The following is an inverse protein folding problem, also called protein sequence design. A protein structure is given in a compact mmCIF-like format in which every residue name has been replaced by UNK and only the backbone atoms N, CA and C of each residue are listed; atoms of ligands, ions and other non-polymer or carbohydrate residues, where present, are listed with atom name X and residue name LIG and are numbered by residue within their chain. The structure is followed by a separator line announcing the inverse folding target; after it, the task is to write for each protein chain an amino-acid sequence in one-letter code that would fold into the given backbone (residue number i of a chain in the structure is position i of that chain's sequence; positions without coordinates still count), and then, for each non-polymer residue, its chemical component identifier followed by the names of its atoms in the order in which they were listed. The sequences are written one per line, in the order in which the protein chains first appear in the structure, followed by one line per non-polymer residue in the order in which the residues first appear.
data_IF_032784000137
#
_entry.id   IF_032784000137
#
_cell.length_a   1.000
_cell.length_b   1.000
_cell.length_c   1.000
_cell.angle_alpha   90.00
_cell.angle_beta   90.00
_cell.angle_gamma   90.00
#
_symmetry.space_group_name_H-M   'P 1'
#
loop_
_entity.id
_entity.type
_entity.pdbx_description
1 polymer ?
#
# COMPACT_ATOMS: atom_id res chain seq x y z
N UNK A 1 16.35 31.71 27.82
CA UNK A 1 17.31 30.91 26.79
C UNK A 1 16.74 31.70 25.56
N UNK A 2 17.76 32.48 24.55
CA UNK A 2 17.05 32.31 22.81
C UNK A 2 17.24 30.57 22.61
N UNK A 3 15.58 30.70 21.80
CA UNK A 3 15.18 29.49 20.94
C UNK A 3 16.22 29.38 20.13
N UNK A 4 16.69 28.18 19.84
CA UNK A 4 17.45 28.09 18.12
C UNK A 4 16.39 28.41 17.25
N UNK A 5 17.22 29.29 16.10
CA UNK A 5 16.45 30.05 14.78
C UNK A 5 16.08 28.98 14.28
N UNK A 6 16.20 27.18 14.16
CA UNK A 6 15.98 26.26 13.08
C UNK A 6 15.57 25.10 14.17
N UNK A 7 14.84 23.92 14.13
CA UNK A 7 14.83 22.83 14.51
C UNK A 7 15.30 22.12 14.05
N UNK A 8 16.00 20.44 14.27
CA UNK A 8 16.34 19.35 13.56
C UNK A 8 15.13 19.24 12.38
N UNK A 9 14.10 18.93 12.13
CA UNK A 9 12.43 19.37 11.26
C UNK A 9 12.61 20.40 10.09
N UNK A 10 13.41 21.10 10.66
CA UNK A 10 13.79 22.17 9.30
C UNK A 10 14.27 21.84 8.12
N UNK A 11 15.71 20.91 8.40
CA UNK A 11 16.48 20.57 7.20
C UNK A 11 16.01 18.90 6.86
N UNK A 12 15.30 18.33 7.38
CA UNK A 12 14.47 16.81 6.92
C UNK A 12 13.45 17.46 6.01
N UNK A 13 12.67 18.33 6.21
CA UNK A 13 11.46 19.01 5.84
C UNK A 13 12.81 20.27 4.19
N UNK A 14 13.41 20.39 4.21
CA UNK A 14 13.84 21.09 3.63
C UNK A 14 14.23 20.60 2.20
N UNK A 15 14.84 18.73 2.68
CA UNK A 15 15.14 18.26 1.37
C UNK A 15 14.18 17.62 0.89
N UNK A 16 12.38 18.04 0.81
CA UNK A 16 12.02 17.21 0.50
C UNK A 16 11.34 19.06 -0.48
N UNK A 17 10.99 18.52 -1.62
CA UNK A 17 9.75 19.63 -2.21
C UNK A 17 8.71 19.82 -1.77
N UNK A 18 7.87 20.89 -1.47
CA UNK A 18 6.23 21.03 -1.40
C UNK A 18 5.52 19.96 -2.48
N UNK A 19 5.52 19.48 -3.17
CA UNK A 19 4.97 18.64 -3.60
C UNK A 19 4.98 17.21 -3.20
N UNK A 20 5.84 16.78 -2.66
CA UNK A 20 6.57 15.46 -1.98
C UNK A 20 5.72 16.10 -0.33
N UNK A 21 5.99 16.85 0.39
CA UNK A 21 5.60 17.37 1.26
C UNK A 21 3.89 17.07 1.51
N UNK A 22 3.40 17.59 0.45
CA UNK A 22 1.61 17.24 0.07
C UNK A 22 1.57 15.91 -0.18
N UNK A 23 2.26 15.86 -1.35
CA UNK A 23 1.73 13.80 -1.02
C UNK A 23 1.96 13.26 0.22
N UNK A 24 2.78 13.63 1.00
CA UNK A 24 3.18 13.05 2.48
C UNK A 24 1.63 13.31 3.17
N UNK A 25 1.34 14.25 3.18
CA UNK A 25 0.33 14.86 4.30
C UNK A 25 -0.95 14.10 3.65
N UNK A 26 -1.15 14.06 2.33
CA UNK A 26 -2.51 13.49 1.37
C UNK A 26 -2.20 11.48 1.69
N UNK A 27 -1.28 11.34 2.04
CA UNK A 27 -1.21 9.90 1.98
C UNK A 27 -1.03 9.57 3.51
N UNK A 28 -0.83 10.39 4.18
CA UNK A 28 -0.89 10.51 5.94
C UNK A 28 -3.00 10.55 6.11
N UNK A 29 -3.58 11.55 5.17
CA UNK A 29 -4.86 11.59 5.77
C UNK A 29 -5.68 10.41 4.93
N UNK A 30 -5.55 9.49 4.34
CA UNK A 30 -5.76 8.38 3.90
C UNK A 30 -5.64 7.38 4.69
N UNK A 31 -4.74 7.09 5.19
CA UNK A 31 -3.94 6.20 6.29
C UNK A 31 -5.14 6.43 7.44
N UNK A 32 -5.50 7.44 7.78
CA UNK A 32 -6.34 7.54 8.97
C UNK A 32 -7.44 7.58 8.86
N UNK A 33 -7.96 7.93 7.19
CA UNK A 33 -9.17 7.05 6.77
C UNK A 33 -9.84 5.92 6.64
N UNK A 34 -8.46 5.41 6.30
CA UNK A 34 -8.34 3.80 6.31
C UNK A 34 -8.69 2.91 7.47
N UNK A 35 -7.81 3.71 8.65
CA UNK A 35 -8.25 2.85 10.17
C UNK A 35 -9.41 3.34 10.34
N UNK A 36 -10.23 4.47 10.33
CA UNK A 36 -11.52 4.65 10.92
C UNK A 36 -12.58 3.72 9.97
N UNK A 37 -12.47 3.47 8.79
CA UNK A 37 -13.57 3.04 8.11
C UNK A 37 -13.13 1.37 8.47
N UNK A 38 -11.78 0.68 8.61
CA UNK A 38 -11.74 -0.67 8.93
C UNK A 38 -12.52 -0.47 10.59
N UNK A 39 -12.22 0.32 11.37
CA UNK A 39 -12.87 0.25 13.25
C UNK A 39 -14.19 0.20 12.61
N UNK A 40 -15.05 0.95 11.89
CA UNK A 40 -16.58 0.89 11.59
C UNK A 40 -16.72 -0.62 11.50
N UNK A 41 -16.26 -1.69 10.95
CA UNK A 41 -16.97 -2.92 9.97
C UNK A 41 -16.60 -3.97 11.65
N UNK A 42 -15.80 -3.59 12.87
CA UNK A 42 -15.88 -4.33 13.82
C UNK A 42 -17.02 -4.33 15.05
N UNK A 43 -18.26 -5.11 14.24
CA UNK A 43 -19.42 -5.70 15.28
C UNK A 43 -19.45 -6.25 16.69
N UNK A 44 -18.40 -6.42 17.33
CA UNK A 44 -17.82 -7.04 18.29
C UNK A 44 -17.83 -5.38 19.55
N UNK A 45 -18.18 -4.53 19.45
CA UNK A 45 -18.14 -3.19 19.87
C UNK A 45 -19.44 -2.46 20.21
N UNK A 46 -20.40 -2.87 19.18
CA UNK A 46 -22.02 -2.70 19.13
C UNK A 46 -22.53 -2.18 20.49
N UNK A 47 -22.07 -3.37 21.72
CA UNK A 47 -22.76 -3.60 22.92
C UNK A 47 -21.99 -2.68 23.74
N UNK A 48 -21.15 -1.71 23.18
CA UNK A 48 -20.53 -0.55 24.20
C UNK A 48 -21.11 0.42 23.88
N UNK A 49 -21.40 0.53 22.21
CA UNK A 49 -21.90 1.74 21.56
C UNK A 49 -23.33 2.01 21.89
N UNK A 50 -23.16 3.67 22.66
CA UNK A 50 -24.75 4.07 23.22
C UNK A 50 -25.55 4.12 22.23
N UNK A 51 -26.35 4.86 22.19
CA UNK A 51 -27.51 5.41 21.59
C UNK A 51 -27.53 6.55 20.66
N UNK A 52 -26.84 6.18 19.32
CA UNK A 52 -26.46 6.90 18.23
C UNK A 52 -24.52 6.63 18.17
N UNK A 53 -24.10 5.82 18.55
CA UNK A 53 -22.56 5.80 18.79
C UNK A 53 -22.08 5.54 17.53
N UNK A 54 -22.81 4.28 16.39
CA UNK A 54 -22.61 3.97 15.26
C UNK A 54 -22.55 4.94 14.11
N UNK A 55 -23.52 6.29 14.19
CA UNK A 55 -23.86 7.26 13.42
C UNK A 55 -22.73 8.46 14.15
N UNK A 56 -22.50 8.80 14.86
CA UNK A 56 -21.50 9.28 15.39
C UNK A 56 -20.31 9.22 14.45
N UNK A 57 -19.67 7.78 14.79
CA UNK A 57 -18.15 6.97 13.71
C UNK A 57 -18.99 7.04 12.62
N UNK A 58 -20.00 7.05 11.76
CA UNK A 58 -20.28 7.20 10.24
C UNK A 58 -19.80 8.37 9.99
N UNK A 59 -20.24 9.47 10.93
CA UNK A 59 -20.32 11.52 11.02
C UNK A 59 -18.74 11.69 11.08
N UNK A 60 -17.99 10.99 11.96
CA UNK A 60 -16.58 10.91 11.70
C UNK A 60 -15.37 10.58 10.42
N UNK A 61 -16.14 9.58 10.19
CA UNK A 61 -15.66 9.19 8.51
C UNK A 61 -16.23 10.04 7.40
N UNK A 62 -17.01 10.26 7.25
CA UNK A 62 -17.73 11.43 6.41
C UNK A 62 -16.52 12.90 6.14
N UNK A 63 -16.71 13.54 7.49
CA UNK A 63 -15.40 14.34 7.87
C UNK A 63 -14.01 14.11 7.51
N UNK A 64 -13.70 12.83 8.20
CA UNK A 64 -12.20 12.08 7.47
C UNK A 64 -12.47 12.17 6.06
N UNK A 65 -12.72 12.13 5.37
CA UNK A 65 -13.42 11.75 3.64
C UNK A 65 -13.36 13.22 3.31
N UNK A 66 -13.56 14.05 3.72
CA UNK A 66 -14.16 15.66 3.09
C UNK A 66 -12.55 16.30 3.61
N UNK A 67 -11.77 16.01 4.93
CA UNK A 67 -10.18 16.44 5.08
C UNK A 67 -9.29 15.65 3.66
N UNK A 68 -9.53 14.62 4.06
CA UNK A 68 -8.53 13.74 2.88
C UNK A 68 -8.89 14.41 1.60
N UNK A 69 -9.70 14.58 1.31
CA UNK A 69 -10.34 15.96 0.13
C UNK A 69 -9.91 16.72 -0.51
N UNK A 70 -9.68 17.43 0.75
CA UNK A 70 -9.14 18.52 0.73
C UNK A 70 -7.45 18.52 0.24
N UNK A 71 -6.89 17.11 1.06
CA UNK A 71 -5.26 17.56 1.12
C UNK A 71 -4.88 17.01 -0.33
N UNK A 72 -5.85 16.11 -1.00
CA UNK A 72 -5.97 15.85 -2.69
C UNK A 72 -6.36 16.85 -3.28
N UNK A 73 -6.62 18.32 -3.12
CA UNK A 73 -7.02 19.38 -3.88
C UNK A 73 -4.99 20.18 -3.86
N UNK A 74 -4.93 20.26 -2.29
CA UNK A 74 -3.87 20.85 -2.12
C UNK A 74 -2.87 20.30 -3.10
N UNK A 75 -2.65 18.83 -3.09
CA UNK A 75 -1.29 17.80 -3.86
C UNK A 75 -1.48 18.19 -5.48
N UNK A 76 -2.46 18.24 -5.41
CA UNK A 76 -3.07 18.56 -7.03
C UNK A 76 -2.25 20.17 -7.61
N UNK A 77 -2.84 20.91 -6.60
CA UNK A 77 -1.97 22.23 -6.53
C UNK A 77 -0.47 22.60 -6.74
N UNK A 78 0.11 21.69 -5.97
CA UNK A 78 1.77 21.75 -5.68
C UNK A 78 1.78 21.02 -6.94
N UNK A 79 0.83 20.13 -7.57
CA UNK A 79 1.48 19.58 -8.94
C UNK A 79 1.64 19.94 -10.14
N UNK A 80 0.54 20.99 -9.96
CA UNK A 80 0.14 22.07 -10.98
C UNK A 80 -0.94 22.09 -11.44
N UNK A 81 -1.73 21.21 -10.89
CA UNK A 81 -2.74 21.41 -12.30
C UNK A 81 -3.78 22.33 -11.94
N UNK A 82 -4.66 23.25 -12.45
CA UNK A 82 -5.93 24.28 -12.90
C UNK A 82 -6.89 23.89 -11.70
N UNK A 83 -7.14 24.98 -11.23
CA UNK A 83 -8.80 25.76 -11.04
C UNK A 83 -9.65 24.34 -11.69
N UNK A 84 -9.82 24.94 -12.90
CA UNK A 84 -10.86 24.13 -13.88
C UNK A 84 -10.64 22.57 -14.19
N UNK A 85 -9.34 22.30 -14.44
CA UNK A 85 -9.09 20.37 -13.82
C UNK A 85 -9.44 20.29 -12.66
N UNK A 86 -9.29 20.40 -11.55
CA UNK A 86 -9.83 19.78 -10.01
C UNK A 86 -11.25 19.76 -10.71
N UNK A 87 -11.86 21.34 -10.48
CA UNK A 87 -13.27 21.64 -10.36
C UNK A 87 -14.20 20.15 -11.66
N UNK A 88 -13.41 19.79 -12.55
CA UNK A 88 -13.79 19.36 -13.78
C UNK A 88 -14.00 17.34 -13.14
N UNK A 89 -12.98 17.17 -12.18
CA UNK A 89 -12.97 15.65 -11.20
C UNK A 89 -14.07 15.83 -10.81
N UNK A 90 -14.40 17.14 -9.68
CA UNK A 90 -15.19 17.06 -8.65
C UNK A 90 -16.59 18.06 -8.99
N UNK A 91 -17.01 18.18 -10.13
CA UNK A 91 -18.15 18.29 -10.86
C UNK A 91 -18.43 19.74 -10.58
N UNK A 92 -17.62 20.64 -10.08
CA UNK A 92 -18.69 22.48 -9.76
C UNK A 92 -17.75 22.79 -10.74
N UNK A 93 -17.96 23.66 -10.21
CA UNK A 93 -17.33 25.20 -11.29
C UNK A 93 -16.03 25.08 -10.84
N UNK A 94 -15.23 25.99 -11.68
CA UNK A 94 -13.80 26.55 -10.98
C UNK A 94 -13.64 27.42 -10.42
N UNK A 95 -14.28 28.82 -9.65
CA UNK A 95 -14.91 29.64 -9.18
C UNK A 95 -15.17 28.81 -7.17
N UNK A 96 -16.18 28.14 -8.00
CA UNK A 96 -16.36 27.17 -6.64
C UNK A 96 -15.43 26.26 -5.97
N UNK A 97 -14.61 26.08 -6.84
CA UNK A 97 -13.57 25.05 -6.31
C UNK A 97 -12.80 25.59 -5.79
N UNK A 98 -12.75 27.04 -6.05
CA UNK A 98 -11.55 28.03 -5.93
C UNK A 98 -12.11 28.36 -4.02
N UNK A 99 -13.38 28.85 -4.39
CA UNK A 99 -14.05 29.49 -3.05
C UNK A 99 -13.98 28.44 -2.15
N UNK A 100 -13.98 27.18 -2.32
CA UNK A 100 -13.74 26.42 -1.18
C UNK A 100 -13.14 25.72 -0.51
N UNK A 101 -11.94 25.34 -1.69
CA UNK A 101 -10.45 25.15 -0.94
C UNK A 101 -9.47 26.09 -1.42
N UNK A 102 -9.22 27.37 -1.95
CA UNK A 102 -8.70 27.84 -1.55
C UNK A 102 -8.19 28.60 -0.45
N UNK A 103 -8.66 29.05 1.33
CA UNK A 103 -8.22 29.24 2.21
C UNK A 103 -7.50 28.04 2.57
N UNK A 104 -7.35 26.62 2.50
CA UNK A 104 -6.67 25.51 2.93
C UNK A 104 -5.36 26.05 2.10
N UNK A 105 -5.61 26.12 0.77
CA UNK A 105 -3.77 25.81 0.00
C UNK A 105 -3.24 27.46 0.92
N UNK A 106 -4.10 28.65 1.04
CA UNK A 106 -2.90 29.74 0.99
C UNK A 106 -2.63 29.44 2.55
N UNK A 107 -3.26 28.50 3.84
CA UNK A 107 -2.74 27.98 4.75
C UNK A 107 -1.76 27.38 5.00
N UNK A 108 -1.93 26.20 4.24
CA UNK A 108 -0.86 25.46 3.62
C UNK A 108 0.88 26.17 2.83
N UNK A 109 0.16 27.25 2.08
CA UNK A 109 1.32 28.21 1.31
C UNK A 109 1.93 29.03 2.82
N UNK A 110 1.03 29.68 3.69
CA UNK A 110 1.41 30.40 4.41
C UNK A 110 2.26 29.97 5.69
N UNK A 111 2.22 28.64 5.85
CA UNK A 111 2.95 27.62 6.54
C UNK A 111 4.29 27.21 6.26
N UNK A 112 4.67 27.59 4.97
CA UNK A 112 6.35 26.95 4.89
C UNK A 112 6.63 28.77 5.05
N UNK A 113 6.07 29.89 5.48
CA UNK A 113 6.69 31.29 5.45
C UNK A 113 6.55 31.36 6.97
N UNK A 114 5.55 30.54 7.25
CA UNK A 114 5.57 31.00 8.93
C UNK A 114 5.50 29.62 9.43
N UNK A 115 6.43 28.99 9.57
CA UNK A 115 6.27 27.65 10.07
C UNK A 115 5.67 27.74 11.24
N UNK A 116 6.04 28.13 12.16
CA UNK A 116 5.17 28.81 13.73
C UNK A 116 4.58 29.48 14.24
N UNK A 117 3.92 29.07 14.95
CA UNK A 117 3.25 30.51 16.09
C UNK A 117 3.58 29.78 17.50
N UNK A 118 3.77 31.22 18.16
CA UNK A 118 3.96 30.78 19.52
C UNK A 118 2.66 30.30 20.35
N UNK A 119 2.34 29.56 21.07
CA UNK A 119 1.39 29.63 22.20
C UNK A 119 1.19 30.83 22.95
N UNK A 120 0.00 30.87 23.48
CA UNK A 120 -0.43 31.78 24.04
C UNK A 120 1.06 32.95 25.33
N UNK A 121 1.55 31.39 26.01
CA UNK A 121 2.52 32.05 26.80
C UNK A 121 3.77 32.59 26.05
N UNK A 122 4.02 32.61 24.72
CA UNK A 122 5.04 32.75 23.69
C UNK A 122 5.88 31.51 23.54
N UNK A 123 5.84 30.80 24.69
CA UNK A 123 7.05 29.75 25.00
C UNK A 123 7.01 28.49 24.27
N UNK A 124 6.22 27.97 23.82
CA UNK A 124 5.64 26.74 22.91
C UNK A 124 5.88 26.98 21.32
N UNK A 125 6.78 26.65 20.57
CA UNK A 125 6.26 26.60 19.21
C UNK A 125 5.19 25.59 19.20
N UNK A 126 4.79 26.18 18.20
CA UNK A 126 3.31 25.19 17.51
C UNK A 126 3.84 25.15 16.25
N UNK A 127 3.43 24.16 15.54
CA UNK A 127 3.99 24.03 14.01
C UNK A 127 2.68 24.03 13.47
N UNK A 128 2.83 24.86 12.46
CA UNK A 128 1.77 25.58 11.61
C UNK A 128 1.66 24.13 10.08
N UNK A 129 2.30 23.16 9.78
CA UNK A 129 2.39 22.43 8.91
C UNK A 129 1.88 20.98 9.29
N UNK A 130 1.06 20.75 8.81
CA UNK A 130 0.57 19.14 9.36
C UNK A 130 1.61 18.44 9.77
N UNK A 131 1.48 17.44 10.27
CA UNK A 131 2.30 16.22 10.82
C UNK A 131 3.52 15.59 9.86
N UNK A 132 2.94 15.49 8.74
CA UNK A 132 3.67 14.89 8.05
C UNK A 132 4.20 15.50 7.13
N UNK A 133 3.98 16.58 6.90
CA UNK A 133 4.69 17.57 6.12
C UNK A 133 5.73 18.47 7.04
N UNK A 134 5.78 18.43 8.71
CA UNK A 134 6.75 18.86 9.66
C UNK A 134 7.67 17.42 10.02
N UNK A 135 7.17 16.76 9.67
CA UNK A 135 8.62 14.85 10.17
C UNK A 135 8.30 14.38 9.43
N UNK A 136 8.70 14.43 8.05
CA UNK A 136 8.05 13.53 6.80
C UNK A 136 9.54 12.50 6.62
N UNK A 137 10.42 12.12 7.52
CA UNK A 137 11.25 10.88 7.49
C UNK A 137 10.10 10.04 8.25
N UNK A 138 10.10 10.54 9.37
CA UNK A 138 8.90 9.43 10.34
C UNK A 138 7.76 9.18 9.72
N UNK A 139 6.99 10.12 9.16
CA UNK A 139 6.04 9.85 8.23
C UNK A 139 6.05 8.46 7.06
N UNK A 140 7.39 8.81 6.24
CA UNK A 140 7.55 7.88 5.55
C UNK A 140 8.06 6.63 6.11
N UNK A 141 8.77 6.22 7.03
CA UNK A 141 8.83 4.94 7.59
C UNK A 141 7.76 4.22 8.04
N UNK A 142 6.78 4.90 8.80
CA UNK A 142 5.00 4.93 9.14
C UNK A 142 4.12 4.23 8.13
N UNK A 143 4.55 5.06 6.69
CA UNK A 143 3.32 4.75 6.31
C UNK A 143 4.02 3.93 5.25
N UNK A 144 5.27 3.88 4.49
CA UNK A 144 6.03 2.80 4.23
C UNK A 144 5.62 0.94 4.86
N UNK A 145 5.69 1.37 5.88
CA UNK A 145 5.52 0.11 6.69
C UNK A 145 3.81 -0.16 6.85
N UNK A 146 2.93 0.65 6.57
CA UNK A 146 1.66 0.52 6.72
C UNK A 146 1.13 0.07 5.40
N UNK A 147 1.83 0.51 4.12
CA UNK A 147 1.42 -0.21 2.97
C UNK A 147 2.20 -1.33 2.10
N UNK A 148 3.56 -1.75 2.93
CA UNK A 148 3.80 -2.99 3.05
C UNK A 148 2.94 -4.17 3.78
N UNK A 149 2.25 -3.38 4.91
CA UNK A 149 1.80 -4.64 5.41
C UNK A 149 0.00 -4.63 5.12
N UNK A 150 -0.28 -3.77 4.49
CA UNK A 150 -1.54 -3.52 4.43
C UNK A 150 -1.96 -3.64 2.59
N UNK A 151 -1.29 -3.44 2.02
CA UNK A 151 -1.23 -3.33 0.16
C UNK A 151 -0.62 -4.77 -0.29
N UNK A 152 -0.74 -4.45 -1.93
CA UNK A 152 -0.25 -5.72 -2.34
C UNK A 152 1.17 -5.15 -3.09
N UNK A 153 1.45 -4.47 -2.82
CA UNK A 153 2.66 -3.31 -3.82
C UNK A 153 3.93 -4.03 -2.45
N UNK A 154 4.85 -4.69 -2.62
CA UNK A 154 5.70 -5.50 -2.46
C UNK A 154 6.95 -4.36 -2.30
N UNK A 155 7.11 -3.27 -2.12
CA UNK A 155 8.07 -2.19 -1.98
C UNK A 155 7.87 -1.56 -0.79
N UNK A 156 9.15 -2.10 0.36
CA UNK A 156 9.30 -1.92 1.05
C UNK A 156 9.40 0.17 1.29
N UNK A 157 9.69 0.88 0.44
CA UNK A 157 9.38 2.35 0.07
C UNK A 157 7.96 2.44 -0.82
N UNK A 158 6.90 2.08 -0.84
CA UNK A 158 5.89 2.51 -1.74
C UNK A 158 5.89 3.68 -1.50
N UNK A 159 5.87 4.38 -0.34
CA UNK A 159 5.41 5.47 -0.13
C UNK A 159 6.77 6.88 -0.48
N UNK A 160 7.43 6.38 0.09
CA UNK A 160 9.03 7.03 0.10
C UNK A 160 9.68 7.14 -0.96
N UNK A 161 9.96 6.06 -2.08
CA UNK A 161 10.73 6.00 -3.13
C UNK A 161 9.88 6.89 -4.49
N UNK A 162 8.97 7.27 -4.56
CA UNK A 162 8.21 8.17 -5.45
C UNK A 162 8.67 9.63 -5.04
N UNK A 163 8.83 10.37 -3.93
CA UNK A 163 9.31 11.67 -3.50
C UNK A 163 10.19 12.26 -4.11
N UNK A 164 9.57 13.37 -4.97
CA UNK A 164 10.58 14.63 -5.19
C UNK A 164 11.84 15.12 -3.98
N UNK A 165 12.49 14.70 -4.34
CA UNK A 165 13.70 15.97 -3.37
C UNK A 165 14.10 16.69 -3.58
N UNK A 166 14.29 18.06 -2.78
CA UNK A 166 14.61 19.28 -3.27
C UNK A 166 16.60 18.39 -3.67
N UNK A 167 16.87 18.82 -4.97
CA UNK A 167 18.52 18.28 -5.13
C UNK A 167 19.45 19.06 -4.45
N UNK A 168 20.15 18.46 -3.50
CA UNK A 168 21.16 19.46 -2.53
C UNK A 168 21.78 20.42 -4.45
N UNK A 169 22.18 21.61 -3.99
CA UNK A 169 23.07 22.43 -4.67
C UNK A 169 24.03 21.30 -5.17
N UNK A 170 23.98 21.08 -6.39
CA UNK A 170 25.27 20.19 -7.08
C UNK A 170 26.34 20.43 -6.70
N UNK A 171 27.20 19.88 -6.64
CA UNK A 171 28.84 19.88 -7.12
C UNK A 171 28.61 18.35 -8.16
N UNK A 172 28.83 19.05 -9.25
CA UNK A 172 28.80 18.62 -10.69
C UNK A 172 28.96 16.93 -11.07
N UNK A 173 28.04 16.36 -10.86
CA UNK A 173 28.70 14.86 -11.22
C UNK A 173 27.48 14.50 -11.86
N UNK A 174 27.73 13.38 -13.01
CA UNK A 174 26.80 12.91 -13.99
C UNK A 174 25.47 12.35 -13.53
N UNK A 175 24.13 12.97 -13.79
CA UNK A 175 22.94 12.06 -13.77
C UNK A 175 23.33 10.56 -13.95
N UNK A 176 23.31 10.27 -11.90
CA UNK A 176 22.86 8.63 -12.78
C UNK A 176 21.58 8.14 -13.06
N UNK A 177 20.98 7.88 -13.85
CA UNK A 177 19.78 7.20 -14.47
C UNK A 177 18.93 6.54 -12.91
N UNK A 178 18.12 7.09 -12.99
CA UNK A 178 17.00 6.36 -11.56
C UNK A 178 16.19 4.83 -12.32
N UNK A 179 16.99 4.09 -12.50
CA UNK A 179 16.14 2.53 -12.52
C UNK A 179 15.59 2.51 -11.79
N UNK A 180 14.06 2.08 -11.96
CA UNK A 180 12.78 1.74 -10.76
C UNK A 180 13.71 0.79 -10.54
N UNK A 181 13.18 0.50 -8.92
CA UNK A 181 13.68 -0.83 -8.72
C UNK A 181 12.53 -1.85 -9.08
N UNK A 182 13.52 -3.30 -9.69
CA UNK A 182 12.74 -4.64 -10.16
C UNK A 182 12.26 -4.95 -8.99
N UNK A 183 10.89 -4.98 -9.63
CA UNK A 183 9.70 -5.31 -8.78
C UNK A 183 9.93 -6.68 -8.84
N UNK A 184 10.27 -7.48 -7.38
CA UNK A 184 10.23 -9.02 -7.45
C UNK A 184 9.19 -9.52 -7.73
N UNK A 185 9.44 -10.43 -8.78
CA UNK A 185 8.38 -11.15 -9.25
C UNK A 185 7.15 -11.59 -8.70
N UNK A 186 5.86 -11.37 -9.02
CA UNK A 186 4.75 -11.53 -8.06
C UNK A 186 4.33 -13.69 -8.17
N UNK A 187 5.08 -14.16 -7.96
CA UNK A 187 5.28 -15.52 -7.56
C UNK A 187 5.62 -16.00 -6.70
N UNK A 188 5.04 -16.84 -5.92
CA UNK A 188 5.34 -17.38 -5.06
C UNK A 188 5.51 -18.58 -4.75
N UNK A 189 6.83 -19.29 -4.64
CA UNK A 189 7.51 -20.64 -4.84
C UNK A 189 7.75 -20.74 -3.38
N UNK A 190 7.35 -21.90 -3.72
CA UNK A 190 7.91 -23.17 -2.29
C UNK A 190 7.82 -25.21 -2.32
N UNK A 191 8.27 -26.00 -2.12
CA UNK A 191 8.12 -26.67 -2.53
C UNK A 191 7.03 -28.31 -1.47
N UNK A 192 6.70 -28.97 -1.60
CA UNK A 192 5.66 -29.96 -0.93
C UNK A 192 5.96 -31.72 -1.21
N UNK A 193 6.10 -31.89 -0.21
CA UNK A 193 5.67 -33.42 -0.80
C UNK A 193 4.68 -34.07 -1.49
N UNK A 194 5.18 -34.85 -2.52
CA UNK A 194 4.33 -35.51 -3.54
C UNK A 194 2.92 -36.06 -3.25
N UNK A 195 3.02 -37.08 -1.95
CA UNK A 195 1.79 -37.81 -1.05
C UNK A 195 0.74 -37.13 -1.08
N UNK A 196 1.04 -35.43 -0.94
CA UNK A 196 0.25 -34.47 -0.52
C UNK A 196 -0.42 -33.62 -1.84
N UNK A 197 0.31 -33.71 -3.04
CA UNK A 197 -0.31 -32.90 -3.86
C UNK A 197 -1.19 -32.92 -4.31
N UNK A 198 -2.52 -33.90 -3.79
CA UNK A 198 -3.49 -33.65 -3.84
C UNK A 198 -4.26 -32.92 -3.59
N UNK A 199 -3.92 -33.13 -1.87
CA UNK A 199 -4.79 -32.87 -0.75
C UNK A 199 -4.30 -30.96 -0.99
N UNK A 200 -2.80 -30.81 -1.40
CA UNK A 200 -2.64 -29.57 -1.56
C UNK A 200 -3.49 -28.67 -2.82
N UNK A 201 -3.50 -28.69 -3.67
CA UNK A 201 -4.53 -28.34 -4.99
C UNK A 201 -5.98 -28.48 -4.63
N UNK A 202 -6.32 -29.48 -4.13
CA UNK A 202 -7.83 -29.39 -3.31
C UNK A 202 -8.53 -28.15 -2.39
N UNK A 203 -7.46 -27.87 -1.88
CA UNK A 203 -7.46 -26.98 -0.35
C UNK A 203 -6.99 -25.60 -1.38
N UNK A 204 -5.96 -25.85 -2.13
CA UNK A 204 -6.23 -24.31 -2.52
C UNK A 204 -7.42 -23.83 -3.65
N UNK A 205 -7.77 -24.72 -4.39
CA UNK A 205 -8.88 -24.66 -5.37
C UNK A 205 -10.02 -23.93 -4.27
N UNK A 206 -10.45 -25.00 -3.07
CA UNK A 206 -11.14 -24.32 -2.16
C UNK A 206 -10.84 -22.94 -1.86
N UNK A 207 -9.66 -22.11 -1.34
CA UNK A 207 -9.42 -20.79 -1.14
C UNK A 207 -10.15 -19.70 -2.36
N UNK A 208 -9.93 -20.69 -3.80
CA UNK A 208 -10.58 -20.10 -4.84
C UNK A 208 -12.02 -19.97 -5.15
N UNK A 209 -12.14 -20.69 -4.14
CA UNK A 209 -13.91 -20.92 -4.26
C UNK A 209 -14.10 -21.99 -5.86
N UNK A 210 -13.58 -23.08 -5.92
CA UNK A 210 -13.45 -23.94 -7.41
C UNK A 210 -13.63 -25.00 -6.29
N UNK A 211 -14.34 -26.04 -7.37
CA UNK A 211 -13.87 -27.45 -7.22
C UNK A 211 -13.26 -28.05 -8.01
N UNK A 212 -12.07 -28.94 -7.56
CA UNK A 212 -11.38 -29.76 -7.83
C UNK A 212 -11.59 -31.27 -7.62
N UNK A 213 -12.36 -31.69 -9.08
CA UNK A 213 -12.37 -33.22 -9.25
C UNK A 213 -11.63 -34.34 -10.14
N UNK A 214 -12.12 -35.26 -10.08
CA UNK A 214 -11.32 -36.66 -10.33
C UNK A 214 -10.50 -35.91 -11.50
N UNK A 215 -11.18 -35.59 -12.55
CA UNK A 215 -10.77 -34.63 -13.94
C UNK A 215 -10.06 -33.88 -13.89
N UNK A 216 -9.87 -33.01 -13.24
CA UNK A 216 -8.91 -31.92 -12.55
C UNK A 216 -7.55 -32.64 -11.80
N UNK A 217 -7.58 -33.95 -11.23
CA UNK A 217 -6.65 -34.76 -10.93
C UNK A 217 -5.52 -35.35 -11.91
N UNK A 218 -6.55 -36.05 -12.63
CA UNK A 218 -6.09 -37.02 -14.01
C UNK A 218 -5.46 -36.05 -14.89
N UNK A 219 -5.24 -34.49 -15.13
CA UNK A 219 -5.04 -33.99 -15.90
C UNK A 219 -3.77 -33.15 -15.39
N UNK A 220 -3.82 -32.92 -13.80
CA UNK A 220 -2.70 -32.60 -13.25
C UNK A 220 -1.64 -33.53 -13.19
N UNK A 221 -1.88 -35.04 -12.90
CA UNK A 221 -1.00 -36.33 -12.63
C UNK A 221 -0.52 -36.32 -13.80
N UNK A 222 -1.39 -36.24 -15.44
CA UNK A 222 -0.65 -36.54 -16.43
C UNK A 222 0.37 -35.73 -16.77
N UNK A 223 -0.39 -34.49 -16.91
CA UNK A 223 1.35 -33.28 -17.09
C UNK A 223 1.95 -32.88 -15.98
N UNK A 224 2.15 -33.52 -14.78
CA UNK A 224 3.17 -33.91 -13.98
C UNK A 224 4.41 -34.83 -14.20
N UNK A 225 4.33 -35.63 -15.21
CA UNK A 225 4.81 -37.08 -15.76
C UNK A 225 6.29 -36.55 -15.79
N UNK A 226 6.36 -35.68 -17.00
CA UNK A 226 7.08 -35.31 -17.67
C UNK A 226 8.19 -33.77 -17.19
N UNK A 227 7.80 -33.48 -16.09
CA UNK A 227 8.73 -32.27 -15.36
C UNK A 227 9.66 -32.11 -14.67
N UNK A 228 10.67 -31.36 -15.01
CA UNK A 228 11.71 -31.35 -13.89
C UNK A 228 12.08 -30.08 -13.28
N UNK A 229 11.52 -29.80 -12.15
CA UNK A 229 12.28 -28.56 -11.64
C UNK A 229 13.68 -27.43 -12.18
N UNK A 230 14.44 -28.68 -12.37
CA UNK A 230 16.19 -27.56 -12.67
C UNK A 230 15.93 -27.22 -14.31
N UNK A 231 15.05 -27.25 -14.79
CA UNK A 231 14.56 -26.91 -16.28
C UNK A 231 13.70 -26.11 -16.18
N UNK A 232 13.55 -25.13 -16.17
CA UNK A 232 12.88 -23.82 -16.24
C UNK A 232 11.52 -23.66 -17.17
N UNK A 233 11.78 -24.51 -18.48
CA UNK A 233 11.08 -24.93 -19.31
C UNK A 233 10.40 -25.93 -19.38
N UNK A 234 10.05 -27.26 -18.05
CA UNK A 234 10.14 -28.26 -18.02
C UNK A 234 8.77 -28.29 -16.76
N UNK A 235 8.26 -26.89 -16.28
CA UNK A 235 7.25 -26.81 -15.41
C UNK A 235 6.17 -27.03 -16.16
N UNK A 236 5.30 -27.69 -16.00
CA UNK A 236 3.32 -28.05 -15.99
C UNK A 236 2.82 -26.61 -15.28
N UNK A 237 1.84 -25.99 -15.98
CA UNK A 237 1.25 -24.79 -15.50
C UNK A 237 -0.21 -25.49 -15.35
N UNK A 238 -1.27 -24.93 -14.38
CA UNK A 238 -2.49 -25.53 -14.29
C UNK A 238 -3.34 -24.17 -13.46
N UNK A 239 -3.98 -23.65 -14.71
CA UNK A 239 -5.01 -22.91 -14.45
C UNK A 239 -6.17 -23.08 -13.49
N UNK A 240 -5.94 -22.23 -12.19
CA UNK A 240 -7.41 -22.73 -11.12
C UNK A 240 -8.45 -21.33 -11.50
N UNK A 241 -9.18 -21.35 -12.13
CA UNK A 241 -9.55 -20.25 -12.46
C UNK A 241 -11.11 -20.39 -11.92
N UNK A 242 -11.32 -18.76 -11.15
CA UNK A 242 -13.14 -18.86 -10.93
C UNK A 242 -13.68 -17.67 -11.56
N UNK A 243 -15.19 -17.37 -11.02
CA UNK A 243 -15.62 -15.94 -11.51
C UNK A 243 -14.93 -15.02 -11.16
N UNK A 244 -14.35 -14.71 -9.69
CA UNK A 244 -13.66 -13.86 -8.91
C UNK A 244 -12.32 -13.69 -8.67
N UNK A 245 -11.31 -14.96 -9.01
CA UNK A 245 -10.07 -14.88 -9.25
C UNK A 245 -8.91 -16.14 -10.31
N UNK A 246 -7.91 -15.25 -11.36
CA UNK A 246 -7.35 -16.51 -11.35
C UNK A 246 -5.98 -16.55 -11.00
N UNK A 247 -6.02 -17.70 -10.63
CA UNK A 247 -4.84 -18.20 -9.93
C UNK A 247 -4.38 -19.39 -10.62
N UNK A 248 -2.63 -19.45 -11.48
CA UNK A 248 -1.79 -20.29 -11.92
C UNK A 248 -1.43 -20.78 -11.15
N UNK A 249 -1.20 -22.45 -11.35
CA UNK A 249 -0.40 -22.87 -10.33
C UNK A 249 1.23 -23.73 -11.34
N UNK A 250 2.14 -23.46 -11.28
CA UNK A 250 3.19 -24.14 -12.14
C UNK A 250 3.91 -25.35 -11.08
N UNK A 251 4.08 -26.26 -11.28
CA UNK A 251 4.57 -27.86 -10.74
C UNK A 251 5.61 -28.48 -11.79
N UNK A 252 6.19 -28.75 -10.74
CA UNK A 252 7.77 -29.57 -11.65
C UNK A 252 8.07 -30.28 -10.58
N UNK A 253 8.56 -32.08 -11.34
CA UNK A 253 8.86 -32.50 -9.91
C UNK A 253 10.59 -32.24 -9.50
N UNK A 254 10.75 -32.86 -8.60
CA UNK A 254 12.30 -32.52 -7.89
C UNK A 254 13.09 -34.15 -8.39
N UNK A 255 14.42 -33.77 -9.22
CA UNK A 255 14.80 -35.07 -9.51
C UNK A 255 15.28 -35.97 -7.94
N UNK A 256 15.12 -37.03 -8.58
CA UNK A 256 15.40 -38.23 -7.60
C UNK A 256 14.94 -37.85 -6.26
N UNK A 257 14.37 -36.79 -6.23
CA UNK A 257 13.49 -36.74 -5.14
C UNK A 257 11.39 -37.20 -4.87
N UNK A 258 11.16 -37.01 -3.83
CA UNK A 258 9.61 -37.25 -3.88
C UNK A 258 8.86 -35.77 -2.98
N UNK A 259 9.66 -34.86 -3.37
CA UNK A 259 9.01 -33.24 -3.56
C UNK A 259 8.51 -32.88 -4.86
N UNK A 260 7.88 -31.84 -4.85
CA UNK A 260 7.13 -31.01 -5.80
C UNK A 260 7.32 -30.15 -5.84
N UNK A 261 8.08 -29.04 -6.81
CA UNK A 261 8.25 -27.44 -7.17
C UNK A 261 7.11 -26.89 -7.14
N UNK A 262 6.96 -26.19 -6.18
CA UNK A 262 5.30 -25.14 -6.34
C UNK A 262 5.99 -23.35 -6.67
N UNK A 263 5.11 -23.33 -7.88
CA UNK A 263 4.82 -22.06 -7.86
C UNK A 263 3.44 -21.34 -8.16
N UNK A 264 3.53 -20.44 -7.61
CA UNK A 264 1.81 -19.67 -7.74
C UNK A 264 2.11 -18.45 -8.60
N UNK A 265 0.94 -17.47 -9.12
CA UNK A 265 0.58 -16.78 -10.03
C UNK A 265 -0.56 -16.09 -9.58
N UNK A 266 -1.09 -14.80 -9.59
CA UNK A 266 -2.51 -14.30 -9.69
C UNK A 266 -3.08 -14.54 -7.85
N UNK A 267 -2.15 -14.39 -6.74
CA UNK A 267 -2.48 -14.96 -5.61
C UNK A 267 -2.74 -13.25 -4.93
N UNK A 268 -3.49 -12.10 -5.72
CA UNK A 268 -3.60 -11.08 -4.96
C UNK A 268 -3.83 -10.26 -4.06
N UNK A 269 -4.32 -10.79 -3.01
CA UNK A 269 -5.00 -10.47 -1.77
C UNK A 269 -3.62 -11.32 -0.54
N UNK A 270 -3.60 -10.08 0.19
CA UNK A 270 -2.46 -10.78 1.38
C UNK A 270 -3.08 -11.57 2.41
N UNK A 271 -4.23 -12.03 2.15
CA UNK A 271 -4.99 -12.75 3.14
C UNK A 271 -4.93 -14.27 2.10
N UNK A 272 -5.25 -14.18 0.88
CA UNK A 272 -5.21 -15.25 -0.06
C UNK A 272 -3.68 -15.95 0.11
N UNK A 273 -2.57 -15.11 0.00
CA UNK A 273 -0.91 -15.10 -0.18
C UNK A 273 -0.61 -16.10 1.47
N UNK A 274 -1.12 -15.24 2.36
CA UNK A 274 -0.51 -15.80 3.50
C UNK A 274 -1.07 -17.33 3.75
N UNK A 275 -2.21 -17.52 3.32
CA UNK A 275 -3.23 -19.08 3.37
C UNK A 275 -2.32 -20.01 2.58
N UNK A 276 -1.70 -19.57 1.28
CA UNK A 276 -1.37 -20.31 -0.14
C UNK A 276 0.33 -20.51 0.90
N UNK A 277 0.76 -19.34 1.46
CA UNK A 277 2.27 -19.80 2.52
C UNK A 277 2.30 -21.05 3.21
N UNK A 278 1.33 -20.13 4.35
CA UNK A 278 1.17 -21.41 5.30
C UNK A 278 0.65 -23.36 4.67
N UNK A 279 -0.35 -22.97 3.74
CA UNK A 279 -0.55 -24.15 3.18
C UNK A 279 0.86 -24.87 2.46
N UNK A 280 1.67 -24.10 1.80
CA UNK A 280 2.68 -24.47 1.37
C UNK A 280 3.47 -25.38 2.01
N UNK A 281 3.70 -24.52 3.97
CA UNK A 281 4.82 -24.56 4.84
C UNK A 281 3.98 -25.89 5.64
N UNK A 282 2.75 -26.24 5.74
CA UNK A 282 2.08 -27.30 6.03
C UNK A 282 2.04 -28.68 5.37
N UNK A 283 2.57 -28.69 4.05
CA UNK A 283 2.94 -30.07 2.99
C UNK A 283 4.11 -30.00 2.62
N UNK A 284 5.17 -29.07 2.71
CA UNK A 284 6.56 -29.28 3.16
C UNK A 284 7.18 -29.68 4.23
N UNK A 285 6.10 -29.64 5.58
CA UNK A 285 6.55 -30.56 6.28
C UNK A 285 6.68 -32.19 6.05
N UNK A 286 7.64 -32.78 6.68
CA UNK A 286 7.57 -34.63 6.74
C UNK A 286 6.23 -35.13 7.62
N UNK A 287 6.21 -36.04 6.61
CA UNK A 287 4.98 -37.00 7.22
C UNK A 287 5.29 -37.77 8.41
#
# INVERSE_FOLDING_TARGET
MPHPETTPYDDDRRAYSREALARLVLSQAAYGLAGSAGELVITRHDGFCGPGGRVSEAAELVASAEWTLVRAVVYERERGSSWEEIAGYLGVGAGEAEERFGPELARWTGAFEVPYRLDETGRKRIPQLPTAAYDPDTACRRLDLWAHLRTTIRDRHAVSAGLRMTAPAAEDGPEAEVSDPETESDEMRGWIWRPHLRSFLELLARYNSMWFDETDWETVSLGLETTDDETPDAWYSYPLDSSLHSLNVRLANSPGGNEISVALTGATSADLRLRIDTLMDAFAARP
#
